data_IF_525382733300
#
_entry.id   IF_525382733300
#
_cell.length_a   1.000
_cell.length_b   1.000
_cell.length_c   1.000
_cell.angle_alpha   90.00
_cell.angle_beta   90.00
_cell.angle_gamma   90.00
#
_symmetry.space_group_name_H-M   'P 1'
#
loop_
_entity.id
_entity.type
_entity.pdbx_description
1 polymer ?
#
# COMPACT_ATOMS: atom_id res chain seq x y z
N UNK A 1 3.79 47.80 -10.13
CA UNK A 1 5.06 47.43 -9.53
C UNK A 1 3.85 45.74 -8.35
N UNK A 2 5.01 45.06 -8.81
CA UNK A 2 4.44 43.66 -8.26
C UNK A 2 5.09 42.60 -9.21
N UNK A 3 6.38 42.54 -8.63
CA UNK A 3 7.30 41.19 -9.31
C UNK A 3 6.46 39.61 -8.44
N UNK A 4 6.40 38.93 -9.09
CA UNK A 4 6.03 37.37 -8.50
C UNK A 4 7.45 36.85 -8.66
N UNK A 5 8.18 36.76 -7.54
CA UNK A 5 9.11 36.22 -6.64
C UNK A 5 8.81 34.56 -6.66
N UNK A 6 8.65 34.29 -7.93
CA UNK A 6 9.00 32.76 -7.86
C UNK A 6 10.30 31.89 -6.96
N UNK A 7 10.16 31.45 -6.47
CA UNK A 7 11.28 30.81 -5.04
C UNK A 7 11.86 29.55 -6.29
N UNK A 8 12.74 30.18 -6.97
CA UNK A 8 13.39 28.84 -7.89
C UNK A 8 14.59 27.75 -7.05
N UNK A 9 13.57 27.00 -6.49
CA UNK A 9 14.41 25.53 -6.07
C UNK A 9 15.38 25.41 -7.39
N UNK A 10 16.35 25.85 -6.99
CA UNK A 10 17.97 25.24 -7.48
C UNK A 10 18.01 23.54 -7.37
N UNK A 11 16.85 22.86 -7.67
CA UNK A 11 16.99 21.56 -7.57
C UNK A 11 18.45 21.06 -8.81
N UNK A 12 19.49 20.32 -8.18
CA UNK A 12 20.58 20.00 -9.52
C UNK A 12 19.86 19.01 -9.69
N UNK A 13 19.46 18.83 -11.01
CA UNK A 13 19.10 17.68 -12.33
C UNK A 13 20.52 16.57 -11.82
N UNK A 14 20.50 15.63 -11.03
CA UNK A 14 21.11 14.67 -11.22
C UNK A 14 20.66 13.89 -11.72
N UNK A 15 20.99 13.35 -13.49
CA UNK A 15 21.31 12.19 -14.06
C UNK A 15 21.30 11.37 -13.62
N UNK A 16 21.04 10.39 -12.83
CA UNK A 16 21.39 9.62 -12.65
C UNK A 16 21.55 8.29 -13.80
N UNK A 17 21.01 7.97 -14.71
CA UNK A 17 21.10 7.68 -16.24
C UNK A 17 19.97 6.32 -15.53
N UNK A 18 19.13 6.10 -15.19
CA UNK A 18 18.31 5.26 -14.83
C UNK A 18 16.66 5.46 -14.93
N UNK A 19 16.49 4.55 -16.56
CA UNK A 19 15.02 4.32 -16.69
C UNK A 19 14.40 3.52 -15.60
N UNK A 20 13.59 3.93 -15.08
CA UNK A 20 12.34 3.35 -14.17
C UNK A 20 11.01 2.98 -14.73
N UNK A 21 10.83 3.80 -15.62
CA UNK A 21 9.24 3.47 -15.98
C UNK A 21 8.74 2.47 -17.17
N UNK A 22 7.75 1.97 -17.08
CA UNK A 22 6.96 1.03 -17.15
C UNK A 22 6.85 -0.44 -16.83
N UNK A 23 6.39 -1.30 -16.85
CA UNK A 23 6.02 -2.38 -15.85
C UNK A 23 7.86 -3.19 -15.75
N UNK A 24 8.78 -3.24 -16.59
CA UNK A 24 9.69 -3.98 -16.92
C UNK A 24 10.86 -3.75 -15.63
N UNK A 25 10.72 -2.42 -15.27
CA UNK A 25 11.53 -2.13 -14.16
C UNK A 25 10.64 -1.75 -13.06
N UNK A 26 9.75 -2.68 -12.84
CA UNK A 26 8.83 -2.63 -11.04
C UNK A 26 9.71 -3.57 -10.37
N UNK A 27 10.16 -4.37 -10.29
CA UNK A 27 11.36 -5.14 -9.79
C UNK A 27 12.21 -4.06 -9.21
N UNK A 28 13.02 -3.25 -9.66
CA UNK A 28 13.90 -2.26 -9.43
C UNK A 28 13.32 -1.33 -8.77
N UNK A 29 11.89 -0.98 -9.01
CA UNK A 29 11.51 -0.09 -8.31
C UNK A 29 11.08 -0.39 -6.77
N UNK A 30 10.89 -1.52 -6.79
CA UNK A 30 10.41 -2.43 -5.56
C UNK A 30 11.37 -2.18 -4.61
N UNK A 31 12.74 -2.96 -5.36
CA UNK A 31 13.72 -2.82 -4.46
C UNK A 31 14.52 -1.45 -4.03
N UNK A 32 13.91 -0.19 -4.49
CA UNK A 32 14.27 1.12 -4.04
C UNK A 32 13.28 1.56 -3.13
N UNK A 33 11.79 1.28 -3.79
CA UNK A 33 11.01 1.36 -2.14
C UNK A 33 11.38 0.60 -0.92
N UNK A 34 11.38 -0.48 -0.89
CA UNK A 34 11.93 -0.92 0.03
C UNK A 34 13.09 -0.19 0.97
N UNK A 35 14.05 -0.21 0.32
CA UNK A 35 15.07 0.76 0.96
C UNK A 35 14.36 1.84 1.56
N UNK A 36 13.62 2.51 0.92
CA UNK A 36 13.21 3.69 1.43
C UNK A 36 12.44 3.55 2.39
N UNK A 37 11.60 2.64 2.15
CA UNK A 37 10.69 2.43 3.61
C UNK A 37 11.26 1.49 4.95
N UNK A 38 12.37 0.90 5.01
CA UNK A 38 12.87 0.45 6.00
C UNK A 38 13.57 1.60 6.79
N UNK A 39 14.07 2.97 6.41
CA UNK A 39 14.70 4.29 7.01
C UNK A 39 13.10 4.93 7.39
N UNK A 40 11.94 4.42 7.44
CA UNK A 40 11.25 5.27 7.51
C UNK A 40 10.50 5.27 9.38
N UNK A 41 10.28 6.37 10.23
CA UNK A 41 9.34 6.47 11.29
C UNK A 41 8.24 6.27 11.10
N UNK A 42 7.44 5.27 12.35
CA UNK A 42 5.86 5.49 12.36
C UNK A 42 5.13 6.39 11.59
N UNK A 43 5.60 8.00 12.36
CA UNK A 43 5.03 8.54 11.82
C UNK A 43 4.97 8.86 10.45
N UNK A 44 6.21 8.73 9.48
CA UNK A 44 6.08 9.25 8.71
C UNK A 44 5.52 7.87 7.17
N UNK A 45 5.76 6.70 8.27
CA UNK A 45 5.25 5.65 7.63
C UNK A 45 2.97 6.09 7.34
N UNK A 46 2.54 6.99 8.43
CA UNK A 46 1.14 7.24 8.27
C UNK A 46 0.99 8.61 7.56
N UNK A 47 2.03 9.48 7.42
CA UNK A 47 1.54 10.64 6.38
C UNK A 47 1.89 9.98 4.56
N UNK A 48 3.09 9.22 4.62
CA UNK A 48 3.25 8.30 3.08
C UNK A 48 1.71 7.83 3.10
N UNK A 49 1.32 6.54 3.96
CA UNK A 49 -0.07 5.81 3.20
C UNK A 49 -0.74 7.05 2.96
N UNK A 50 -1.12 8.03 4.04
CA UNK A 50 -2.58 9.01 3.55
C UNK A 50 -1.87 9.37 2.36
N UNK A 51 -0.79 10.28 1.57
CA UNK A 51 -0.25 10.76 0.94
C UNK A 51 -0.90 9.78 -0.48
N UNK A 52 -0.35 8.36 -0.86
CA UNK A 52 -0.61 7.48 -1.54
C UNK A 52 -1.79 7.09 -1.96
N UNK A 53 -3.12 7.12 -0.61
CA UNK A 53 -4.30 6.93 -0.39
C UNK A 53 -4.78 7.76 -1.12
N UNK A 54 -4.77 9.55 -0.64
CA UNK A 54 -5.60 10.42 -1.05
C UNK A 54 -4.87 10.33 -2.66
N UNK A 55 -4.09 11.22 -2.78
CA UNK A 55 -3.21 11.33 -4.02
C UNK A 55 -3.03 10.64 -5.38
N UNK A 56 -2.51 9.82 -4.82
CA UNK A 56 -2.43 8.27 -5.76
C UNK A 56 -3.95 7.74 -6.19
N UNK A 57 -4.60 7.61 -5.21
CA UNK A 57 -5.60 6.37 -5.58
C UNK A 57 -6.92 7.18 -5.44
N UNK A 58 -6.91 7.98 -4.71
CA UNK A 58 -8.17 8.92 -4.86
C UNK A 58 -7.91 9.48 -6.71
N UNK A 59 -6.51 10.22 -6.67
CA UNK A 59 -6.59 10.90 -8.06
C UNK A 59 -7.22 9.77 -9.03
N UNK A 60 -6.45 8.45 -9.29
CA UNK A 60 -7.42 8.12 -9.92
C UNK A 60 -8.80 7.31 -9.93
N UNK A 61 -9.79 8.01 -8.94
CA UNK A 61 -11.17 8.49 -8.94
C UNK A 61 -11.80 9.67 -9.35
N UNK A 62 -10.69 10.57 -9.66
CA UNK A 62 -11.28 11.70 -10.70
C UNK A 62 -11.82 11.60 -12.21
N UNK A 63 -12.35 12.17 -12.68
CA UNK A 63 -12.77 12.21 -13.60
C UNK A 63 -11.77 12.38 -15.13
N UNK A 64 -11.08 13.04 -14.55
CA UNK A 64 -9.84 13.75 -15.51
C UNK A 64 -8.44 13.24 -15.29
N UNK A 65 -7.58 12.52 -15.81
CA UNK A 65 -5.93 12.81 -15.78
C UNK A 65 -5.59 11.41 -15.85
N UNK A 66 -4.53 11.08 -16.55
CA UNK A 66 -3.77 9.65 -16.54
C UNK A 66 -3.98 8.85 -15.74
N UNK A 67 -4.37 9.09 -14.09
CA UNK A 67 -4.41 7.45 -13.21
C UNK A 67 -5.96 7.29 -13.53
N UNK A 68 -6.53 8.00 -13.28
CA UNK A 68 -7.92 7.79 -13.82
C UNK A 68 -8.25 6.89 -15.43
N UNK A 69 -7.55 7.28 -16.28
CA UNK A 69 -7.70 6.26 -17.59
C UNK A 69 -6.89 5.02 -17.67
N UNK A 70 -5.81 5.31 -16.55
CA UNK A 70 -5.37 3.94 -15.93
C UNK A 70 -6.18 2.75 -15.30
N UNK A 71 -7.23 2.94 -14.94
CA UNK A 71 -8.16 2.52 -14.28
C UNK A 71 -9.73 1.94 -15.10
N UNK A 72 -9.27 2.67 -16.37
CA UNK A 72 -10.54 2.36 -17.73
C UNK A 72 -9.40 1.29 -18.80
N UNK A 73 -10.38 0.38 -19.16
CA UNK A 73 -10.04 -0.77 -20.45
C UNK A 73 -9.55 0.33 -21.92
N UNK A 74 -8.15 0.84 -21.94
CA UNK A 74 -7.80 1.48 -23.09
C UNK A 74 -8.54 1.45 -24.61
N UNK A 75 -9.78 2.23 -24.33
CA UNK A 75 -10.25 2.46 -25.71
C UNK A 75 -10.11 3.72 -26.73
N UNK A 76 -9.40 3.05 -27.66
CA UNK A 76 -9.12 3.68 -28.59
C UNK A 76 -7.80 3.32 -29.55
N UNK A 77 -8.22 2.28 -30.59
CA UNK A 77 -7.44 2.18 -31.85
C UNK A 77 -7.44 3.05 -33.22
N UNK A 78 -8.25 4.45 -32.89
CA UNK A 78 -8.24 5.16 -33.97
C UNK A 78 -7.44 6.62 -33.86
N UNK A 79 -6.81 7.04 -33.04
CA UNK A 79 -5.88 8.35 -32.92
C UNK A 79 -4.56 7.79 -33.97
N UNK A 80 -4.57 9.32 -34.55
CA UNK A 80 -3.30 9.39 -35.58
C UNK A 80 -2.02 8.58 -34.73
N UNK A 81 -0.79 8.19 -34.93
CA UNK A 81 0.25 7.51 -34.81
C UNK A 81 0.90 8.13 -33.32
N UNK A 82 1.44 9.57 -34.04
CA UNK A 82 2.49 9.66 -32.22
C UNK A 82 1.02 10.09 -31.75
N UNK A 83 0.14 10.36 -31.72
CA UNK A 83 -0.65 10.52 -30.21
C UNK A 83 -1.19 9.42 -29.58
N UNK A 84 -1.22 8.14 -30.60
CA UNK A 84 -1.52 6.91 -30.16
C UNK A 84 -0.31 6.55 -29.01
N UNK A 85 1.31 6.71 -29.05
CA UNK A 85 2.60 6.04 -28.96
C UNK A 85 2.30 7.00 -27.72
N UNK A 86 1.85 8.53 -27.25
CA UNK A 86 1.96 9.26 -26.12
C UNK A 86 1.39 8.74 -25.16
N UNK A 87 -0.21 8.72 -25.79
CA UNK A 87 -1.32 8.32 -24.95
C UNK A 87 -0.81 6.99 -24.32
N UNK A 88 -0.14 5.68 -24.94
CA UNK A 88 -0.10 4.49 -25.00
C UNK A 88 1.25 4.84 -23.71
N UNK A 89 2.01 5.40 -23.70
CA UNK A 89 3.11 5.73 -22.63
C UNK A 89 2.92 6.13 -21.31
N UNK A 90 1.95 6.94 -21.85
CA UNK A 90 0.97 7.47 -20.50
C UNK A 90 0.20 6.85 -19.52
N UNK A 91 -0.77 6.50 -20.33
CA UNK A 91 -1.46 5.05 -19.92
C UNK A 91 -0.57 3.89 -18.89
N UNK A 92 0.45 3.01 -20.03
CA UNK A 92 1.42 2.81 -19.62
C UNK A 92 2.24 3.13 -17.78
N UNK A 93 2.49 4.56 -17.84
CA UNK A 93 2.95 5.39 -17.05
C UNK A 93 2.05 5.33 -15.47
N UNK A 94 1.38 5.49 -15.68
CA UNK A 94 0.24 5.78 -14.79
C UNK A 94 -0.73 4.24 -14.67
N UNK A 95 -0.44 3.20 -15.36
CA UNK A 95 -1.06 1.79 -14.68
C UNK A 95 -0.11 1.54 -13.73
N UNK A 96 1.79 1.64 -14.14
CA UNK A 96 2.85 1.34 -13.75
C UNK A 96 2.51 2.07 -11.98
N UNK A 97 2.41 3.21 -11.99
CA UNK A 97 2.24 3.79 -10.47
C UNK A 97 1.26 4.04 -9.81
N UNK A 98 -0.09 3.14 -10.45
CA UNK A 98 -1.10 2.56 -9.55
C UNK A 98 -0.54 1.32 -8.97
N UNK A 99 -0.08 0.21 -9.60
CA UNK A 99 -0.08 -0.98 -9.19
C UNK A 99 1.20 -0.79 -8.38
N UNK A 100 2.09 -0.03 -8.44
CA UNK A 100 3.30 0.44 -7.18
C UNK A 100 2.74 0.66 -6.48
N UNK A 101 1.94 1.61 -6.37
CA UNK A 101 1.42 1.80 -4.81
C UNK A 101 0.48 1.40 -4.11
N UNK A 102 -0.42 -0.05 -4.99
CA UNK A 102 -0.63 -1.20 -4.36
C UNK A 102 0.17 -1.59 -3.29
N UNK A 103 1.27 -2.24 -4.61
CA UNK A 103 2.09 -2.90 -3.69
C UNK A 103 2.88 -2.41 -2.46
N UNK A 104 3.20 -0.51 -2.41
CA UNK A 104 3.97 -0.24 -1.22
C UNK A 104 2.91 -0.27 -0.06
N UNK A 105 1.44 -0.19 -0.41
CA UNK A 105 0.54 -0.17 0.43
C UNK A 105 0.44 -1.28 0.99
N UNK A 106 0.64 -2.78 -0.10
CA UNK A 106 0.50 -4.13 1.35
C UNK A 106 1.53 -3.98 1.44
N UNK A 107 2.44 -3.61 1.55
CA UNK A 107 3.98 -4.35 2.19
C UNK A 107 3.72 -3.71 3.88
N UNK A 108 4.31 -5.30 4.11
CA UNK A 108 4.70 -5.30 5.47
C UNK A 108 5.41 -3.70 6.49
N UNK A 109 6.31 -3.62 5.57
CA UNK A 109 6.91 -2.99 5.69
C UNK A 109 6.35 -1.19 6.47
N UNK A 110 5.15 -1.37 5.54
CA UNK A 110 4.09 -0.13 5.23
C UNK A 110 3.55 0.37 6.65
N UNK A 111 3.60 -0.70 7.77
CA UNK A 111 2.69 -1.02 8.55
C UNK A 111 3.33 -0.23 10.56
N UNK A 112 2.52 0.27 10.97
CA UNK A 112 2.60 1.49 11.65
C UNK A 112 2.42 0.44 13.36
N UNK A 113 3.39 0.71 14.09
CA UNK A 113 3.53 0.20 15.36
C UNK A 113 4.81 -1.54 15.53
N UNK A 114 4.74 -1.93 16.54
CA UNK A 114 5.72 -3.59 16.79
C UNK A 114 4.15 -4.22 16.14
N UNK A 115 5.02 -5.08 15.73
CA UNK A 115 4.10 -7.10 15.01
C UNK A 115 4.33 -7.43 16.38
N UNK A 116 3.67 -6.70 17.41
CA UNK A 116 2.53 -7.43 18.41
C UNK A 116 1.49 -7.92 17.48
N UNK A 117 1.42 -9.80 18.10
CA UNK A 117 0.45 -10.64 17.62
C UNK A 117 -1.08 -9.75 17.40
N UNK A 118 -1.29 -10.77 16.40
CA UNK A 118 -2.74 -10.03 16.05
C UNK A 118 -4.35 -10.74 16.65
N UNK A 119 -3.83 -11.10 17.98
CA UNK A 119 -4.69 -11.56 18.85
C UNK A 119 -4.95 -11.04 19.87
N UNK A 120 -4.21 -9.65 20.25
CA UNK A 120 -4.27 -8.52 21.41
C UNK A 120 -5.46 -7.53 21.28
N UNK A 121 -6.70 -8.32 20.25
CA UNK A 121 -8.01 -7.81 21.16
C UNK A 121 -9.03 -7.68 21.69
N UNK A 122 -7.85 -8.94 22.75
CA UNK A 122 -8.70 -9.48 23.92
C UNK A 122 -7.64 -9.00 24.98
N UNK A 123 -7.06 -7.95 25.16
CA UNK A 123 -7.32 -7.63 26.75
C UNK A 123 -6.77 -6.41 26.68
N UNK A 124 -7.30 -5.38 27.41
CA UNK A 124 -7.38 -3.44 27.81
C UNK A 124 -6.57 -4.15 29.28
N UNK A 125 -5.20 -4.39 28.66
CA UNK A 125 -4.43 -4.59 30.17
C UNK A 125 -3.43 -2.82 30.00
N UNK A 126 -4.32 -1.99 31.24
CA UNK A 126 -3.36 -0.97 31.34
C UNK A 126 -2.14 -1.05 31.80
N UNK A 127 -1.27 -2.53 31.67
CA UNK A 127 -0.03 -2.05 32.16
C UNK A 127 0.75 -1.43 30.95
N UNK A 128 1.11 0.04 31.43
CA UNK A 128 2.22 0.25 31.26
C UNK A 128 3.44 -0.66 31.45
N UNK A 129 4.39 -1.05 30.91
CA UNK A 129 5.67 -2.02 31.83
C UNK A 129 6.33 -0.60 32.93
N UNK A 130 5.64 -0.43 33.95
CA UNK A 130 5.72 0.07 35.07
C UNK A 130 7.42 0.01 35.47
N UNK A 131 7.91 -0.80 35.22
CA UNK A 131 9.81 -0.94 35.10
C UNK A 131 10.42 -0.89 34.46
N UNK A 132 10.43 -0.13 33.79
CA UNK A 132 11.45 0.80 32.79
C UNK A 132 11.80 2.00 33.08
N UNK A 133 12.63 2.79 31.89
CA UNK A 133 13.24 3.94 32.21
C UNK A 133 12.36 4.78 31.47
N UNK A 134 11.82 5.94 31.79
CA UNK A 134 10.96 7.31 31.46
C UNK A 134 10.76 7.63 30.06
N UNK A 135 12.00 7.17 29.31
CA UNK A 135 12.27 7.13 27.93
C UNK A 135 11.37 5.81 27.26
N UNK A 136 11.70 4.96 28.01
CA UNK A 136 11.39 3.91 27.17
C UNK A 136 9.45 3.37 27.24
N UNK A 137 8.76 4.07 28.71
CA UNK A 137 7.38 4.21 28.52
C UNK A 137 6.90 5.37 27.50
N UNK A 138 7.62 6.14 27.11
CA UNK A 138 6.69 6.88 26.61
C UNK A 138 7.06 6.98 24.90
N UNK A 139 8.19 6.27 24.70
CA UNK A 139 8.39 5.54 23.62
C UNK A 139 7.31 5.00 23.62
N UNK A 140 7.06 3.64 23.94
CA UNK A 140 5.62 2.93 23.77
C UNK A 140 4.17 3.56 24.01
N UNK A 141 3.93 4.73 24.69
CA UNK A 141 2.90 5.18 24.78
C UNK A 141 2.41 6.31 23.27
N UNK A 142 4.09 6.58 23.21
CA UNK A 142 3.80 7.29 21.55
C UNK A 142 3.69 5.88 20.68
N UNK A 143 3.79 5.39 20.60
CA UNK A 143 3.37 3.79 19.62
C UNK A 143 2.40 3.71 19.71
N UNK A 144 1.48 2.91 20.86
CA UNK A 144 0.63 2.79 21.04
C UNK A 144 -0.75 3.85 20.49
N UNK A 145 -0.20 5.77 20.36
CA UNK A 145 -1.12 6.21 19.85
C UNK A 145 -0.81 6.41 17.93
N UNK A 146 -0.20 6.06 17.69
CA UNK A 146 0.64 6.18 16.11
C UNK A 146 -0.38 5.27 15.71
N UNK A 147 -0.37 3.87 16.26
CA UNK A 147 -1.22 2.77 15.82
C UNK A 147 -2.39 3.01 15.86
N UNK A 148 -3.03 3.70 16.59
CA UNK A 148 -4.72 3.86 16.65
C UNK A 148 -5.06 4.99 15.80
N UNK A 149 -3.92 6.04 15.89
CA UNK A 149 -3.95 7.43 14.56
C UNK A 149 -4.70 6.56 13.33
N UNK A 150 -3.03 5.67 12.90
CA UNK A 150 -2.88 4.13 11.38
C UNK A 150 -4.07 3.93 11.26
N UNK A 151 -4.64 3.18 12.60
CA UNK A 151 -5.87 2.33 12.29
C UNK A 151 -6.61 3.40 12.00
N UNK A 152 -7.25 4.14 12.68
CA UNK A 152 -8.35 5.10 12.37
C UNK A 152 -8.57 5.70 11.22
N UNK A 153 -7.68 5.94 10.53
CA UNK A 153 -6.82 6.93 9.24
C UNK A 153 -7.66 6.01 8.07
N UNK A 154 -6.72 4.59 8.24
CA UNK A 154 -7.01 3.47 7.35
C UNK A 154 -8.66 3.21 6.99
N UNK A 155 -9.49 2.89 8.44
CA UNK A 155 -10.77 2.36 8.56
C UNK A 155 -11.53 3.86 7.87
N UNK A 156 -11.44 5.05 8.04
CA UNK A 156 -12.11 6.24 7.80
C UNK A 156 -11.80 6.83 6.42
N UNK A 157 -10.69 6.44 5.94
CA UNK A 157 -10.11 7.81 4.99
C UNK A 157 -10.07 6.15 3.99
N UNK A 158 -9.40 5.60 4.16
CA UNK A 158 -8.15 4.72 3.15
C UNK A 158 -9.34 3.73 2.32
N UNK A 159 -10.48 3.01 3.69
CA UNK A 159 -11.10 1.97 2.87
C UNK A 159 -12.15 2.11 2.20
N UNK A 160 -12.82 3.38 2.32
CA UNK A 160 -13.86 3.99 1.35
C UNK A 160 -13.49 4.73 0.40
N UNK A 161 -11.87 4.83 -0.02
CA UNK A 161 -11.39 5.25 -1.39
C UNK A 161 -10.85 3.49 -2.06
N UNK A 162 -10.85 2.38 -1.34
CA UNK A 162 -10.51 1.38 -1.59
C UNK A 162 -11.65 0.53 -2.51
N UNK A 163 -13.25 1.07 -1.79
CA UNK A 163 -14.55 0.30 -2.40
C UNK A 163 -14.46 1.25 -3.65
N UNK A 164 -14.35 2.46 -3.60
CA UNK A 164 -14.89 3.49 -4.53
C UNK A 164 -14.36 2.81 -5.70
N UNK A 165 -12.56 2.75 -5.46
CA UNK A 165 -12.01 2.33 -7.02
C UNK A 165 -12.22 1.00 -7.53
N UNK A 166 -12.55 0.00 -6.09
CA UNK A 166 -13.41 -1.31 -6.70
C UNK A 166 -14.49 -1.05 -7.77
N UNK A 167 -15.64 -0.58 -7.52
CA UNK A 167 -16.80 -0.39 -8.22
C UNK A 167 -16.03 0.36 -9.40
N UNK A 168 -15.14 1.36 -9.67
CA UNK A 168 -14.52 1.48 -11.43
C UNK A 168 -14.01 0.31 -11.95
N UNK A 169 -12.80 -0.19 -11.33
CA UNK A 169 -11.93 -1.28 -11.10
C UNK A 169 -12.77 -2.41 -12.13
N UNK A 170 -14.04 -2.86 -11.36
CA UNK A 170 -14.72 -4.03 -11.38
C UNK A 170 -15.55 -3.58 -12.94
N UNK A 171 -16.07 -2.53 -12.82
CA UNK A 171 -17.06 -2.31 -14.08
C UNK A 171 -16.11 -1.79 -15.15
N UNK A 172 -14.72 -1.60 -15.05
CA UNK A 172 -13.54 -1.48 -16.16
C UNK A 172 -13.62 -2.88 -16.57
N UNK A 173 -13.51 -3.65 -15.58
CA UNK A 173 -12.45 -4.88 -15.87
C UNK A 173 -10.92 -5.10 -15.99
N UNK A 174 -10.70 -3.64 -15.11
CA UNK A 174 -9.00 -3.60 -15.22
C UNK A 174 -8.01 -4.84 -14.24
N UNK A 175 -7.17 -4.88 -15.08
CA UNK A 175 -6.41 -5.92 -14.25
C UNK A 175 -5.80 -5.08 -13.03
N UNK A 176 -5.73 -4.24 -12.52
CA UNK A 176 -5.37 -2.77 -11.28
C UNK A 176 -6.30 -3.99 -10.05
N UNK A 177 -7.34 -4.37 -10.14
CA UNK A 177 -8.52 -5.06 -9.33
C UNK A 177 -8.05 -6.03 -8.68
N UNK A 178 -7.15 -7.36 -9.09
CA UNK A 178 -6.17 -7.92 -8.49
C UNK A 178 -5.46 -7.27 -7.58
N UNK A 179 -4.66 -6.40 -7.86
CA UNK A 179 -3.62 -5.65 -6.96
C UNK A 179 -4.68 -4.93 -5.59
N UNK A 180 -5.69 -4.02 -5.86
CA UNK A 180 -6.72 -3.79 -4.77
C UNK A 180 -7.26 -4.77 -4.04
N UNK A 181 -7.53 -5.76 -4.64
CA UNK A 181 -8.21 -6.53 -3.86
C UNK A 181 -7.08 -7.29 -3.06
N UNK A 182 -5.96 -7.34 -3.39
CA UNK A 182 -4.55 -8.10 -2.45
C UNK A 182 -4.98 -6.87 -1.40
N UNK A 183 -4.77 -5.92 -1.69
CA UNK A 183 -4.53 -4.90 -0.38
C UNK A 183 -5.92 -5.04 0.99
N UNK A 184 -6.95 -4.72 0.12
CA UNK A 184 -8.15 -4.66 0.95
C UNK A 184 -8.41 -6.26 1.69
N UNK A 185 -8.14 -7.40 0.67
CA UNK A 185 -7.34 -8.69 2.17
C UNK A 185 -6.65 -8.49 2.95
N UNK A 186 -5.86 -7.37 2.94
CA UNK A 186 -4.72 -7.14 4.25
C UNK A 186 -5.28 -6.32 5.30
N UNK A 187 -5.82 -5.53 4.89
CA UNK A 187 -6.37 -4.20 5.69
C UNK A 187 -7.48 -5.39 6.19
N UNK A 188 -7.99 -6.27 5.77
CA UNK A 188 -9.66 -6.80 6.35
C UNK A 188 -9.30 -8.29 7.47
N UNK A 189 -7.57 -8.35 7.19
CA UNK A 189 -7.01 -9.94 8.20
C UNK A 189 -6.40 -8.68 9.31
N UNK A 190 -6.41 -7.54 8.94
CA UNK A 190 -5.92 -6.84 10.48
C UNK A 190 -6.58 -6.10 11.12
N UNK A 191 -8.02 -5.47 10.92
CA UNK A 191 -9.03 -4.99 10.96
C UNK A 191 -10.19 -5.41 10.82
N UNK A 192 -10.15 -7.11 11.29
CA UNK A 192 -11.69 -7.49 10.52
C UNK A 192 -12.74 -7.19 11.12
N UNK A 193 -13.10 -6.76 12.65
CA UNK A 193 -14.23 -5.91 13.17
C UNK A 193 -14.69 -4.82 12.67
N UNK A 194 -13.41 -3.93 12.92
CA UNK A 194 -13.88 -2.71 12.41
C UNK A 194 -14.59 -2.71 10.36
N UNK A 195 -13.61 -3.86 9.68
CA UNK A 195 -14.78 -3.37 8.70
C UNK A 195 -15.41 -4.22 8.35
N UNK A 196 -16.33 -5.19 8.88
CA UNK A 196 -16.87 -6.04 9.25
C UNK A 196 -17.97 -5.08 9.36
N UNK A 197 -17.77 -4.35 10.18
CA UNK A 197 -18.99 -2.95 10.62
C UNK A 197 -19.12 -1.88 9.42
N UNK A 198 -17.67 -1.43 9.11
CA UNK A 198 -18.04 -0.45 7.78
C UNK A 198 -18.31 -0.74 6.93
N UNK A 199 -18.54 -2.29 6.25
CA UNK A 199 -19.30 -3.26 5.56
C UNK A 199 -20.02 -3.74 5.25
N UNK A 200 -20.92 -3.14 6.53
CA UNK A 200 -22.42 -3.76 6.77
C UNK A 200 -23.20 -3.59 5.61
N UNK A 201 -22.92 -2.34 5.09
CA UNK A 201 -24.30 -2.64 3.53
C UNK A 201 -23.39 -2.92 2.27
N UNK A 202 -22.83 -3.57 2.18
CA UNK A 202 -21.82 -4.13 1.67
C UNK A 202 -21.38 -5.44 1.54
N UNK A 203 -22.51 -6.66 1.71
CA UNK A 203 -22.25 -8.06 2.12
C UNK A 203 -22.06 -8.90 1.30
N UNK A 204 -21.74 -8.39 0.01
CA UNK A 204 -20.88 -8.68 -0.96
C UNK A 204 -19.69 -8.56 -0.93
N UNK A 205 -19.04 -7.77 -0.70
CA UNK A 205 -17.84 -7.07 -0.80
C UNK A 205 -17.28 -8.03 0.42
N UNK A 206 -18.17 -8.22 1.67
CA UNK A 206 -17.82 -9.14 2.50
C UNK A 206 -17.29 -10.47 2.38
N UNK A 207 -18.05 -10.92 1.97
CA UNK A 207 -18.44 -12.52 1.29
C UNK A 207 -17.03 -12.63 0.22
N UNK A 208 -16.62 -11.77 -0.66
CA UNK A 208 -15.50 -11.74 -1.19
C UNK A 208 -14.02 -11.70 -0.32
N UNK A 209 -14.17 -11.13 0.58
CA UNK A 209 -12.39 -10.65 1.80
C UNK A 209 -12.72 -12.28 2.42
N UNK A 210 -13.81 -12.55 3.01
CA UNK A 210 -13.70 -14.09 3.88
C UNK A 210 -13.59 -15.06 3.46
N UNK A 211 -13.67 -15.18 2.07
CA UNK A 211 -13.30 -16.07 0.70
C UNK A 211 -11.73 -15.73 0.75
N UNK A 212 -11.25 -14.87 0.22
CA UNK A 212 -10.12 -14.68 -0.08
C UNK A 212 -9.15 -14.42 1.24
N UNK A 213 -9.97 -14.35 2.26
CA UNK A 213 -8.55 -14.45 3.36
C UNK A 213 -8.68 -16.16 3.50
N UNK A 214 -9.32 -16.92 3.36
CA UNK A 214 -9.55 -18.06 3.72
C UNK A 214 -8.38 -18.72 2.61
N UNK A 215 -8.72 -18.72 1.26
CA UNK A 215 -7.36 -18.63 0.65
C UNK A 215 -6.53 -18.76 0.25
N UNK A 216 -6.14 -17.26 1.00
CA UNK A 216 -4.57 -16.84 1.04
C UNK A 216 -3.98 -17.70 2.18
N UNK A 217 -5.00 -18.13 3.25
CA UNK A 217 -4.30 -18.82 3.86
C UNK A 217 -4.20 -20.41 4.18
N UNK A 218 -4.75 -20.80 3.18
CA UNK A 218 -4.61 -22.21 2.95
C UNK A 218 -3.11 -22.30 2.29
N UNK A 219 -2.67 -21.11 1.09
CA UNK A 219 -2.18 -21.67 0.37
C UNK A 219 -0.93 -21.13 0.70
N UNK A 220 -0.71 -20.48 2.33
CA UNK A 220 0.47 -20.20 3.32
C UNK A 220 0.55 -21.29 3.97
N UNK A 221 -0.40 -22.33 4.41
CA UNK A 221 -0.28 -23.45 4.97
C UNK A 221 0.64 -24.48 4.01
N UNK A 222 0.17 -24.17 2.83
CA UNK A 222 0.89 -25.49 2.06
C UNK A 222 2.32 -25.43 1.74
N UNK A 223 2.66 -23.95 1.72
CA UNK A 223 4.24 -23.70 1.46
C UNK A 223 4.40 -23.11 3.02
N UNK A 224 5.08 -24.70 3.46
CA UNK A 224 5.74 -24.25 4.67
C UNK A 224 7.26 -23.78 4.14
N UNK A 225 7.99 -22.42 4.53
CA UNK A 225 8.97 -21.68 4.34
C UNK A 225 10.19 -23.05 4.43
N UNK A 226 11.15 -23.37 3.23
CA UNK A 226 12.27 -23.16 2.92
C UNK A 226 13.18 -23.05 3.66
N UNK A 227 13.50 -23.31 4.79
CA UNK A 227 14.67 -23.56 5.86
C UNK A 227 15.32 -24.46 6.24
N UNK A 228 16.40 -25.24 5.71
CA UNK A 228 17.51 -25.43 5.74
C UNK A 228 18.67 -24.58 5.56
N UNK A 229 19.32 -23.91 6.48
CA UNK A 229 20.05 -24.30 7.69
C UNK A 229 21.16 -25.19 7.29
N UNK A 230 22.32 -24.98 6.31
CA UNK A 230 23.61 -25.33 6.27
C UNK A 230 24.28 -25.72 7.53
N UNK A 231 24.16 -26.93 8.48
CA UNK A 231 24.70 -27.29 9.89
C UNK A 231 25.93 -27.72 9.37
N UNK A 232 26.82 -27.46 9.09
CA UNK A 232 27.99 -28.02 9.49
C UNK A 232 28.41 -29.37 9.71
N UNK A 233 29.17 -29.54 8.42
CA UNK A 233 29.74 -30.79 8.62
C UNK A 233 31.24 -31.17 9.14
N UNK A 234 30.80 -30.78 10.38
CA UNK A 234 32.09 -31.19 11.07
C UNK A 234 32.11 -32.93 11.94
N UNK A 235 32.52 -33.82 11.56
CA UNK A 235 33.10 -34.73 12.50
C UNK A 235 32.84 -36.22 11.93
N UNK A 236 33.27 -36.95 11.18
CA UNK A 236 33.64 -38.22 11.66
C UNK A 236 34.15 -39.24 10.16
N UNK A 237 35.61 -39.36 9.77
CA UNK A 237 36.54 -40.62 9.85
C UNK A 237 37.92 -40.23 9.46
#
# INVERSE_FOLDING_TARGET
>A
AAAVSGDGGSGFAVDFGLNLSGQEHAHRRHDIYHMMISHLTDEEKIGITARLSKEVLGGALESMGDLSLACRRNPQPFAPDAQLSLNEQRHKSAFSVLSDAFTILSSSDMRVGKRAHIDDDEEEGESAPTDGPAAAQLAAVKGRLLSKISRKHLIETVVPILCNLKTVLQESRSCLLKDLMRYLVEIFRLYKVEIKELLASDPTLLQELEYDTRQFEKNRQEQPEAFDGEKSTEESD
#
